data_IF_512455116970
#
_entry.id   IF_512455116970
#
_cell.length_a   1.000
_cell.length_b   1.000
_cell.length_c   1.000
_cell.angle_alpha   90.00
_cell.angle_beta   90.00
_cell.angle_gamma   90.00
#
_symmetry.space_group_name_H-M   'P 1'
#
loop_
_entity.id
_entity.type
_entity.pdbx_description
1 polymer ?
#
# COMPACT_ATOMS: atom_id res chain seq x y z
N UNK A 1 -20.22 31.06 29.26
CA UNK A 1 -18.96 29.75 28.98
C UNK A 1 -19.65 28.39 28.54
N UNK A 2 -20.33 28.39 27.60
CA UNK A 2 -20.88 27.07 26.87
C UNK A 2 -19.81 26.84 25.63
N UNK A 3 -19.93 25.52 25.05
CA UNK A 3 -19.24 25.50 23.81
C UNK A 3 -17.53 25.12 24.03
N UNK A 4 -17.18 24.05 24.35
CA UNK A 4 -16.05 23.15 24.46
C UNK A 4 -17.02 21.49 24.52
N UNK A 5 -16.30 20.56 24.15
CA UNK A 5 -16.83 19.41 24.06
C UNK A 5 -18.41 18.82 23.06
N UNK A 6 -17.98 19.25 21.28
CA UNK A 6 -18.45 19.02 20.32
C UNK A 6 -17.28 18.04 19.49
N UNK A 7 -16.65 16.56 20.19
CA UNK A 7 -17.66 15.77 19.91
C UNK A 7 -16.73 14.84 18.92
N UNK A 8 -15.39 14.17 18.87
CA UNK A 8 -15.15 12.71 18.37
C UNK A 8 -15.12 12.63 17.47
N UNK A 9 -15.06 13.09 15.99
CA UNK A 9 -15.63 12.78 14.40
C UNK A 9 -15.44 11.23 14.94
N UNK A 10 -16.60 10.53 14.75
CA UNK A 10 -16.35 9.55 14.52
C UNK A 10 -16.10 9.17 12.83
N UNK A 11 -14.57 8.28 12.90
CA UNK A 11 -14.31 7.87 11.44
C UNK A 11 -14.86 6.74 11.32
N UNK A 12 -15.87 6.55 11.16
CA UNK A 12 -16.51 5.28 10.57
C UNK A 12 -16.18 4.76 8.51
N UNK A 13 -15.29 4.28 9.29
CA UNK A 13 -14.12 3.72 8.24
C UNK A 13 -14.76 2.37 7.63
N UNK A 14 -16.21 1.56 8.30
CA UNK A 14 -15.91 0.73 7.96
C UNK A 14 -17.37 0.10 7.68
N UNK A 15 -18.41 1.16 8.04
CA UNK A 15 -20.03 0.50 7.37
C UNK A 15 -20.08 0.48 5.52
N UNK A 16 -20.19 -0.15 5.37
CA UNK A 16 -21.20 -0.86 4.14
C UNK A 16 -22.19 -0.21 4.10
N UNK A 17 -22.82 0.94 3.54
CA UNK A 17 -23.68 1.73 3.48
C UNK A 17 -24.17 1.46 2.21
N UNK A 18 -25.69 0.49 1.98
CA UNK A 18 -25.91 -0.14 1.32
C UNK A 18 -26.21 0.17 -0.43
N UNK A 19 -26.45 1.41 -0.40
CA UNK A 19 -26.31 2.70 -1.80
C UNK A 19 -25.08 2.54 -2.28
N UNK A 20 -24.27 1.74 -2.42
CA UNK A 20 -22.59 1.86 -2.95
C UNK A 20 -22.75 1.59 -4.59
N UNK A 21 -24.16 1.33 -5.37
CA UNK A 21 -23.76 1.63 -6.75
C UNK A 21 -23.86 2.81 -7.38
N UNK A 22 -23.98 4.50 -7.14
CA UNK A 22 -24.31 5.67 -7.20
C UNK A 22 -23.48 6.48 -6.54
N UNK A 23 -22.05 6.39 -6.10
CA UNK A 23 -20.80 6.76 -5.81
C UNK A 23 -20.38 7.26 -6.39
N UNK A 24 -19.68 8.18 -6.67
CA UNK A 24 -19.01 9.34 -7.44
C UNK A 24 -17.44 8.94 -7.44
N UNK A 25 -17.05 8.64 -8.52
CA UNK A 25 -15.53 8.21 -9.00
C UNK A 25 -14.63 8.84 -7.75
N UNK A 26 -14.69 10.45 -7.41
CA UNK A 26 -14.01 10.84 -6.23
C UNK A 26 -13.88 10.16 -5.24
N UNK A 27 -15.21 9.73 -5.03
CA UNK A 27 -15.18 8.87 -3.43
C UNK A 27 -14.71 7.29 -3.27
N UNK A 28 -14.85 6.80 -4.52
CA UNK A 28 -13.82 6.12 -4.49
C UNK A 28 -12.70 5.81 -4.40
N UNK A 29 -12.31 6.72 -5.42
CA UNK A 29 -10.47 7.05 -5.30
C UNK A 29 -10.55 7.34 -3.71
N UNK A 30 -10.75 8.35 -3.31
CA UNK A 30 -10.84 9.14 -2.05
C UNK A 30 -10.66 7.78 -1.09
N UNK A 31 -12.14 6.63 -0.60
CA UNK A 31 -11.71 5.54 -0.37
C UNK A 31 -10.89 4.52 -0.30
N UNK A 32 -10.45 4.31 -1.49
CA UNK A 32 -9.35 3.39 -1.47
C UNK A 32 -7.88 4.37 -0.89
N UNK A 33 -7.69 5.30 -1.63
CA UNK A 33 -6.22 5.92 -1.78
C UNK A 33 -6.22 5.91 0.40
N UNK A 34 -7.11 6.23 1.14
CA UNK A 34 -7.23 6.18 2.91
C UNK A 34 -7.35 4.66 3.11
N UNK A 35 -8.06 4.05 2.80
CA UNK A 35 -7.76 2.36 3.09
C UNK A 35 -5.83 2.24 2.71
N UNK A 36 -5.12 2.36 1.79
CA UNK A 36 -4.16 2.16 1.39
C UNK A 36 -3.14 2.39 2.62
N UNK A 37 -3.34 3.99 2.79
CA UNK A 37 -2.95 4.93 3.94
C UNK A 37 -2.59 4.01 5.53
N UNK A 38 -4.23 3.86 5.57
CA UNK A 38 -4.35 3.35 6.78
C UNK A 38 -3.82 2.08 6.94
N UNK A 39 -3.79 1.50 5.85
CA UNK A 39 -2.97 0.27 5.84
C UNK A 39 -1.54 -0.10 5.76
N UNK A 40 -0.84 1.24 5.16
CA UNK A 40 0.58 1.06 5.30
C UNK A 40 0.57 1.71 6.90
N UNK A 41 0.40 2.18 7.37
CA UNK A 41 0.57 2.88 9.11
C UNK A 41 0.49 1.49 10.01
N UNK A 42 -0.81 0.60 9.82
CA UNK A 42 -0.84 -0.50 10.53
C UNK A 42 0.77 -1.21 10.28
N UNK A 43 0.76 -1.35 9.18
CA UNK A 43 2.37 -2.52 9.01
C UNK A 43 3.00 -2.13 9.39
N UNK A 44 3.57 -0.58 9.53
CA UNK A 44 4.31 0.15 10.05
C UNK A 44 4.50 -0.12 11.41
N UNK A 45 3.29 0.21 12.20
CA UNK A 45 2.97 -0.64 13.20
C UNK A 45 3.31 -1.87 13.91
N UNK A 46 3.25 -2.52 13.12
CA UNK A 46 3.21 -3.98 13.12
C UNK A 46 5.16 -3.80 13.26
N UNK A 47 5.51 -3.44 12.10
CA UNK A 47 6.96 -3.67 12.04
C UNK A 47 7.92 -2.97 12.96
N UNK A 48 7.12 -2.03 13.38
CA UNK A 48 8.12 -0.53 14.46
C UNK A 48 8.17 -1.78 16.24
N UNK A 49 7.31 -3.30 16.26
CA UNK A 49 7.37 -3.76 17.24
C UNK A 49 9.48 -4.54 17.73
N UNK A 50 9.63 -4.54 16.21
CA UNK A 50 10.88 -5.19 16.06
C UNK A 50 11.78 -4.12 15.27
N UNK A 51 11.74 -3.16 15.11
CA UNK A 51 12.63 -2.08 14.25
C UNK A 51 12.31 -0.57 14.44
N UNK A 52 13.42 0.03 14.59
CA UNK A 52 12.97 1.56 14.73
C UNK A 52 13.14 1.87 13.70
N UNK A 53 12.16 2.71 12.78
CA UNK A 53 11.87 2.91 12.00
C UNK A 53 11.87 5.08 11.84
N UNK A 54 13.03 5.41 10.89
CA UNK A 54 12.61 7.00 10.77
C UNK A 54 12.06 7.15 9.69
N UNK A 55 10.87 8.38 9.90
CA UNK A 55 10.27 8.43 8.56
C UNK A 55 10.29 10.07 8.37
N UNK A 56 10.09 10.00 7.51
CA UNK A 56 10.57 11.65 6.81
C UNK A 56 9.35 12.54 6.98
N UNK A 57 9.01 13.47 7.13
CA UNK A 57 8.05 14.61 6.66
C UNK A 57 7.42 14.70 5.42
N UNK A 58 6.64 14.69 5.23
CA UNK A 58 6.10 14.24 3.97
C UNK A 58 5.95 16.12 3.12
N UNK A 59 6.25 15.72 2.01
CA UNK A 59 6.66 16.88 0.76
C UNK A 59 5.50 17.63 0.99
N UNK A 60 4.14 17.44 0.80
CA UNK A 60 2.77 18.40 0.60
C UNK A 60 2.11 17.56 1.44
N UNK A 61 1.17 18.94 1.84
CA UNK A 61 -0.01 18.76 2.59
C UNK A 61 -1.38 18.00 1.64
N UNK A 62 -1.75 17.11 1.95
CA UNK A 62 -3.03 16.41 1.19
C UNK A 62 -4.39 17.35 1.94
N UNK A 63 -4.94 17.32 1.59
CA UNK A 63 -6.68 17.98 2.24
C UNK A 63 -7.89 16.89 1.88
N UNK A 64 -7.65 16.46 0.47
CA UNK A 64 -8.58 15.22 0.45
C UNK A 64 -8.41 13.53 1.20
N UNK A 65 -7.25 13.45 0.98
CA UNK A 65 -7.10 11.82 1.79
C UNK A 65 -5.73 11.85 2.63
N UNK A 66 -5.75 11.17 3.23
CA UNK A 66 -4.78 10.66 4.33
C UNK A 66 -3.52 10.67 3.44
N UNK A 67 -2.49 10.64 3.72
CA UNK A 67 -0.76 10.87 3.50
C UNK A 67 -0.83 9.71 3.33
N UNK A 68 0.28 9.38 2.58
CA UNK A 68 1.47 7.74 2.61
C UNK A 68 2.70 8.04 3.88
N UNK A 69 2.88 7.40 4.40
CA UNK A 69 4.11 7.38 5.80
C UNK A 69 5.27 7.47 4.88
N UNK A 70 6.05 8.68 4.38
CA UNK A 70 7.48 8.64 3.77
C UNK A 70 8.32 7.68 4.65
N UNK A 71 8.75 6.52 4.45
CA UNK A 71 9.82 5.82 5.31
C UNK A 71 11.16 5.87 4.66
N UNK A 72 12.26 6.38 5.87
CA UNK A 72 13.84 7.11 5.14
C UNK A 72 14.80 5.68 5.34
N UNK A 73 14.10 5.06 6.61
CA UNK A 73 15.52 3.91 6.80
C UNK A 73 14.62 2.73 7.84
N UNK A 74 15.11 1.93 7.82
CA UNK A 74 14.71 0.64 8.90
C UNK A 74 15.61 0.33 9.86
N UNK A 75 15.60 0.36 10.77
CA UNK A 75 17.12 -0.60 11.90
C UNK A 75 16.24 -1.79 12.30
N UNK A 76 16.45 -2.72 12.46
CA UNK A 76 16.24 -3.92 13.33
C UNK A 76 16.53 -4.20 14.09
N UNK A 77 16.46 -4.63 15.67
CA UNK A 77 16.80 -4.74 16.49
C UNK A 77 17.73 -5.45 16.58
N UNK A 78 17.85 -6.73 16.09
CA UNK A 78 18.86 -7.96 15.78
C UNK A 78 19.86 -7.70 15.31
N UNK A 79 20.37 -6.13 14.48
CA UNK A 79 21.01 -6.19 13.67
C UNK A 79 21.58 -4.64 13.44
N UNK A 80 22.97 -4.22 13.28
CA UNK A 80 23.61 -2.87 13.67
C UNK A 80 23.28 -2.05 12.03
N UNK A 81 22.54 -2.80 11.10
CA UNK A 81 23.01 -2.38 9.79
C UNK A 81 21.73 -1.26 9.64
N UNK A 82 21.58 0.17 9.26
CA UNK A 82 20.92 0.87 9.28
C UNK A 82 20.28 0.44 7.52
N UNK A 83 18.74 -0.04 7.20
CA UNK A 83 18.50 -0.19 5.89
C UNK A 83 17.84 1.20 5.51
N UNK A 84 18.57 1.51 4.41
CA UNK A 84 18.27 2.78 3.74
C UNK A 84 16.57 2.50 2.82
N UNK A 85 15.78 2.80 3.21
CA UNK A 85 14.61 2.03 2.43
C UNK A 85 14.00 2.28 0.47
N UNK A 86 14.83 3.61 0.51
CA UNK A 86 14.67 3.71 -1.06
C UNK A 86 15.69 2.97 -1.53
N UNK A 87 16.93 2.46 -1.32
CA UNK A 87 17.61 1.91 -1.72
C UNK A 87 17.49 0.28 -2.13
N UNK A 88 16.82 0.04 -0.94
CA UNK A 88 16.26 -1.90 -0.71
C UNK A 88 15.41 -1.88 -1.41
N UNK A 89 14.36 -0.88 -1.82
CA UNK A 89 13.20 -0.96 -3.11
C UNK A 89 13.79 -0.95 -4.03
N UNK A 90 14.68 -0.10 -4.62
CA UNK A 90 15.18 0.10 -5.90
C UNK A 90 16.42 -1.29 -6.17
N UNK A 91 17.10 -1.75 -5.07
CA UNK A 91 17.61 -2.54 -5.32
C UNK A 91 16.48 -4.29 -5.53
N UNK A 92 15.72 -3.96 -4.97
CA UNK A 92 14.74 -5.04 -5.37
C UNK A 92 13.81 -5.13 -6.33
N UNK A 93 12.86 -4.02 -6.95
CA UNK A 93 13.06 -3.59 -8.34
C UNK A 93 13.74 -3.91 -9.15
N UNK A 94 14.93 -3.63 -9.33
CA UNK A 94 16.29 -4.21 -10.36
C UNK A 94 16.50 -5.57 -10.07
N UNK A 95 16.44 -6.13 -9.02
CA UNK A 95 16.65 -7.99 -9.03
C UNK A 95 15.42 -8.44 -10.08
N UNK A 96 14.17 -8.10 -9.25
CA UNK A 96 12.71 -8.88 -10.12
C UNK A 96 12.99 -8.53 -11.67
N UNK A 97 13.00 -7.44 -12.06
CA UNK A 97 13.44 -7.15 -13.82
C UNK A 97 14.39 -7.84 -14.42
N UNK A 98 15.79 -7.78 -13.24
CA UNK A 98 16.85 -8.80 -14.23
C UNK A 98 16.22 -10.12 -14.78
N UNK A 99 15.59 -10.12 -13.06
CA UNK A 99 15.25 -12.24 -13.20
C UNK A 99 14.06 -12.21 -13.98
N UNK A 100 13.53 -11.15 -14.20
CA UNK A 100 12.39 -11.86 -15.78
C UNK A 100 13.18 -11.38 -17.75
N UNK A 101 13.93 -10.51 -17.06
CA UNK A 101 14.95 -10.45 -18.65
C UNK A 101 15.64 -11.98 -18.95
N UNK A 102 16.13 -12.77 -17.73
CA UNK A 102 16.52 -13.81 -17.66
C UNK A 102 15.75 -14.84 -18.13
N UNK A 103 14.76 -14.59 -17.87
CA UNK A 103 13.62 -15.38 -18.21
C UNK A 103 12.66 -15.29 -19.61
N UNK A 104 13.27 -14.39 -20.42
CA UNK A 104 13.29 -14.06 -21.49
C UNK A 104 12.31 -13.16 -21.74
N UNK A 105 11.48 -12.68 -20.77
CA UNK A 105 10.55 -11.18 -21.16
C UNK A 105 11.15 -9.99 -22.06
N UNK A 106 10.42 -9.99 -22.44
CA UNK A 106 10.68 -8.26 -23.09
C UNK A 106 10.46 -6.67 -21.96
N UNK A 107 10.66 -5.90 -22.34
CA UNK A 107 10.91 -4.83 -21.23
C UNK A 107 9.24 -4.13 -21.49
N UNK A 108 8.72 -4.74 -22.61
CA UNK A 108 7.22 -4.08 -22.57
C UNK A 108 6.37 -5.26 -21.34
N UNK A 109 6.52 -6.45 -21.62
CA UNK A 109 5.85 -7.43 -21.18
C UNK A 109 6.16 -7.38 -19.44
N UNK A 110 7.59 -6.99 -18.91
CA UNK A 110 7.61 -6.65 -17.77
C UNK A 110 6.48 -6.04 -17.34
N UNK A 111 6.31 -4.66 -18.49
CA UNK A 111 5.13 -3.46 -17.81
C UNK A 111 4.05 -3.93 -17.99
N UNK A 112 3.79 -4.53 -18.54
CA UNK A 112 2.30 -5.14 -18.78
C UNK A 112 2.13 -6.11 -17.30
N UNK A 113 3.40 -6.82 -17.13
CA UNK A 113 2.55 -7.82 -16.01
C UNK A 113 2.71 -6.55 -14.52
N UNK A 114 3.50 -6.34 -14.67
CA UNK A 114 3.27 -4.99 -13.42
C UNK A 114 1.88 -4.17 -13.55
N UNK A 115 1.51 -4.25 -14.65
CA UNK A 115 0.15 -3.19 -14.78
C UNK A 115 -0.96 -4.42 -14.40
N UNK A 116 -0.89 -5.65 -15.19
CA UNK A 116 -1.84 -6.69 -14.62
C UNK A 116 -2.17 -7.16 -13.38
N UNK A 117 -0.91 -7.17 -12.62
CA UNK A 117 -0.90 -7.65 -11.36
C UNK A 117 -1.51 -6.23 -10.28
N UNK A 118 -0.78 -5.08 -11.04
CA UNK A 118 -1.91 -3.65 -10.08
C UNK A 118 -3.10 -4.12 -10.15
N UNK A 119 -3.48 -3.99 -11.65
CA UNK A 119 -4.86 -3.85 -12.25
C UNK A 119 -5.87 -5.25 -11.10
N UNK A 120 -5.13 -7.10 -10.83
CA UNK A 120 -5.68 -7.56 -10.72
C UNK A 120 -5.80 -7.24 -8.80
N UNK A 121 -4.92 -6.64 -8.47
CA UNK A 121 -4.85 -6.30 -6.88
C UNK A 121 -5.90 -5.56 -6.70
N UNK A 122 -6.58 -4.13 -7.90
CA UNK A 122 -7.05 -3.00 -7.29
C UNK A 122 -8.97 -3.97 -7.87
N UNK A 123 -8.46 -4.55 -8.92
CA UNK A 123 -10.05 -5.24 -8.90
C UNK A 123 -10.01 -6.51 -7.26
N UNK A 124 -9.58 -6.98 -7.06
CA UNK A 124 -9.49 -8.19 -6.05
C UNK A 124 -10.41 -7.50 -4.72
N UNK A 125 -9.29 -5.93 -4.87
CA UNK A 125 -9.84 -5.09 -3.83
C UNK A 125 -11.04 -4.10 -3.84
N UNK A 126 -11.45 -4.11 -5.29
CA UNK A 126 -12.99 -3.30 -5.10
C UNK A 126 -13.90 -4.09 -4.65
N UNK A 127 -14.19 -5.74 -4.63
CA UNK A 127 -15.02 -5.87 -4.22
C UNK A 127 -14.79 -6.88 -2.58
N UNK A 128 -13.83 -6.71 -2.20
CA UNK A 128 -13.20 -7.18 -0.71
C UNK A 128 -12.39 -6.16 -0.33
N UNK A 129 -12.94 -6.15 1.32
CA UNK A 129 -12.14 -5.58 1.79
C UNK A 129 -10.92 -6.13 2.34
N UNK A 130 -10.47 -7.55 2.28
CA UNK A 130 -9.05 -8.20 2.64
C UNK A 130 -9.42 -9.63 1.45
N UNK A 131 -8.07 -9.58 1.03
CA UNK A 131 -8.08 -10.79 0.11
C UNK A 131 -6.69 -11.61 0.83
N UNK A 132 -6.97 -12.81 0.71
CA UNK A 132 -5.64 -13.99 1.21
C UNK A 132 -5.20 -14.56 -0.37
N UNK A 133 -3.96 -13.70 -0.28
CA UNK A 133 -3.11 -14.47 -1.32
C UNK A 133 -2.32 -14.93 -0.66
N UNK A 134 -2.47 -16.52 -1.06
CA UNK A 134 -1.60 -17.89 -0.69
C UNK A 134 -0.07 -17.74 -1.00
N UNK A 135 0.84 -18.03 -0.70
CA UNK A 135 2.02 -18.33 -1.24
C UNK A 135 1.98 -19.69 -2.56
N UNK A 136 2.21 -18.84 -3.73
CA UNK A 136 1.90 -19.10 -4.43
C UNK A 136 0.62 -19.39 -5.27
N UNK A 137 0.27 -18.31 -4.97
CA UNK A 137 -1.23 -18.34 -5.56
C UNK A 137 -1.31 -18.60 -7.07
N UNK A 138 -2.09 -19.23 -7.55
CA UNK A 138 -2.41 -19.30 -8.92
C UNK A 138 -3.01 -18.54 -9.93
N UNK A 139 -3.53 -17.62 -9.30
CA UNK A 139 -4.26 -16.10 -9.81
C UNK A 139 -3.23 -15.32 -10.25
N UNK A 140 -2.13 -15.46 -9.15
CA UNK A 140 -0.73 -14.20 -9.60
C UNK A 140 0.39 -14.92 -9.62
N UNK A 141 -0.04 -16.19 -10.20
CA UNK A 141 1.28 -17.11 -10.36
C UNK A 141 1.25 -17.11 -11.94
N UNK A 142 -0.49 -16.89 -12.61
CA UNK A 142 -0.47 -17.11 -14.22
C UNK A 142 0.06 -15.95 -14.64
N UNK A 143 -0.19 -14.65 -13.66
CA UNK A 143 0.32 -13.85 -14.17
C UNK A 143 1.61 -13.37 -14.40
N UNK A 144 2.53 -13.88 -13.68
CA UNK A 144 4.44 -14.24 -13.64
C UNK A 144 4.35 -15.10 -14.34
N UNK A 145 3.93 -16.68 -14.87
CA UNK A 145 4.39 -17.23 -15.66
C UNK A 145 4.06 -16.51 -16.99
#
# INVERSE_FOLDING_TARGET
MSKLIKGVGYFDYMADDPAIDKQSSRYKFTKWRNYQALQEAFFIGLLNQFATITICKPSKKTTVTIQFIKIQSIQLERQYDEIPFSSFIAERCKKRKSNDIKLGYSKKDIEKKGKAVNDYLCHAFKDNSQIKIKLRDEKITHIFC
#
